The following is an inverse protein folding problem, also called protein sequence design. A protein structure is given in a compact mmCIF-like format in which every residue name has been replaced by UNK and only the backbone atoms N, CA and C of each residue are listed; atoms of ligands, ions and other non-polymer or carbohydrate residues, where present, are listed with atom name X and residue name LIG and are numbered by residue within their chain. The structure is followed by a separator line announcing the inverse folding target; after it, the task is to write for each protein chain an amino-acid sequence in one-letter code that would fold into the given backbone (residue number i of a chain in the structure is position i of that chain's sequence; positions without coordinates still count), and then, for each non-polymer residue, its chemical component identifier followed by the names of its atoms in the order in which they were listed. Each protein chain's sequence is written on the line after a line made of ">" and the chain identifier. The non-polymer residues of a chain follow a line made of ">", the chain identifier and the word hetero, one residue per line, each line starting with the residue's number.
data_IF_000466683556
#
_entry.id   IF_000466683556
#
_cell.length_a   1.000
_cell.length_b   1.000
_cell.length_c   1.000
_cell.angle_alpha   90.00
_cell.angle_beta   90.00
_cell.angle_gamma   90.00
#
_symmetry.space_group_name_H-M   'P 1'
#
loop_
_entity.id
_entity.type
_entity.pdbx_description
1 polymer ?
#
# COMPACT_ATOMS: atom_id res chain seq x y z
N UNK A 1 4.10 -24.69 -8.92
CA UNK A 1 2.51 -25.06 -8.32
C UNK A 1 2.66 -23.88 -7.08
N UNK A 2 1.30 -23.28 -6.92
CA UNK A 2 1.06 -22.21 -6.07
C UNK A 2 0.12 -22.62 -5.27
N UNK A 3 0.23 -22.78 -3.82
CA UNK A 3 -0.48 -23.09 -2.79
C UNK A 3 -0.70 -22.14 -1.61
N UNK A 4 -2.30 -22.29 -1.30
CA UNK A 4 -3.12 -21.10 -1.12
C UNK A 4 -3.62 -21.67 0.36
N UNK A 5 -3.36 -21.33 1.56
CA UNK A 5 -3.33 -21.85 3.17
C UNK A 5 -4.21 -20.35 3.55
N UNK A 6 -6.21 -20.97 3.94
CA UNK A 6 -6.51 -19.90 4.46
C UNK A 6 -6.03 -20.13 6.02
N UNK A 7 -5.21 -19.83 6.96
CA UNK A 7 -5.02 -20.04 8.34
C UNK A 7 -6.12 -19.76 9.23
N UNK A 8 -6.28 -21.06 9.95
CA UNK A 8 -7.46 -21.18 11.07
C UNK A 8 -7.49 -20.26 12.52
N UNK A 9 -6.11 -20.09 13.13
CA UNK A 9 -5.97 -19.44 14.19
C UNK A 9 -6.05 -17.71 13.08
N UNK A 10 -5.91 -16.98 14.14
CA UNK A 10 -5.79 -15.43 14.46
C UNK A 10 -4.53 -14.83 14.40
N UNK A 11 -3.26 -16.10 15.18
CA UNK A 11 -2.13 -15.21 15.43
C UNK A 11 -1.29 -16.86 15.39
N UNK A 12 0.01 -16.68 14.97
CA UNK A 12 0.83 -17.50 15.00
C UNK A 12 2.10 -17.84 13.94
N UNK A 13 2.54 -18.82 14.38
CA UNK A 13 3.79 -19.72 13.27
C UNK A 13 2.21 -20.91 13.08
N UNK A 14 2.38 -21.34 11.85
CA UNK A 14 1.41 -22.30 10.99
C UNK A 14 2.90 -23.86 10.79
N UNK A 15 2.67 -24.33 10.90
CA UNK A 15 3.27 -25.88 10.93
C UNK A 15 2.86 -26.40 9.11
N UNK A 16 3.25 -26.04 7.77
CA UNK A 16 3.01 -26.94 6.90
C UNK A 16 3.68 -28.12 6.09
N UNK A 17 3.05 -29.23 6.24
CA UNK A 17 4.35 -29.91 5.25
C UNK A 17 3.47 -30.44 3.85
N UNK A 18 4.32 -29.93 2.80
CA UNK A 18 4.17 -30.67 1.41
C UNK A 18 4.35 -32.12 1.12
N UNK A 19 3.34 -32.89 0.92
CA UNK A 19 3.58 -34.21 0.65
C UNK A 19 3.47 -34.27 -1.27
N UNK A 20 4.49 -34.56 -1.86
CA UNK A 20 4.60 -34.68 -3.42
C UNK A 20 4.67 -36.11 -3.55
N UNK A 21 3.56 -36.77 -4.07
CA UNK A 21 3.71 -37.90 -4.73
C UNK A 21 3.77 -37.83 -6.53
N UNK A 22 4.75 -38.62 -7.07
CA UNK A 22 5.15 -38.31 -8.37
C UNK A 22 5.17 -40.02 -8.43
N UNK A 23 4.94 -41.04 -9.67
CA UNK A 23 5.11 -42.10 -10.42
C UNK A 23 4.92 -42.91 -8.66
N UNK A 24 3.75 -43.06 -7.38
CA UNK A 24 3.37 -43.93 -6.86
C UNK A 24 4.69 -43.72 -5.27
N UNK A 25 5.81 -43.12 -5.49
CA UNK A 25 6.42 -42.74 -4.54
C UNK A 25 6.18 -41.40 -4.13
N UNK A 26 6.11 -41.51 -2.14
CA UNK A 26 6.10 -40.46 -1.65
C UNK A 26 6.71 -39.84 -1.38
N UNK A 27 7.28 -38.24 -1.39
CA UNK A 27 8.47 -37.73 -0.61
C UNK A 27 7.64 -36.75 -0.21
N UNK A 28 8.59 -36.74 0.97
CA UNK A 28 8.33 -34.84 1.89
C UNK A 28 9.02 -34.15 1.53
N UNK A 29 8.82 -33.14 0.56
CA UNK A 29 9.28 -32.56 0.04
C UNK A 29 10.10 -31.18 0.89
N UNK A 30 9.25 -31.01 1.93
CA UNK A 30 9.43 -29.61 3.09
C UNK A 30 8.57 -29.27 4.41
N UNK A 31 8.91 -29.29 5.06
CA UNK A 31 8.15 -28.54 6.17
C UNK A 31 8.48 -27.02 6.56
N UNK A 32 7.81 -26.31 6.30
CA UNK A 32 8.01 -24.88 6.42
C UNK A 32 6.98 -24.06 7.83
N UNK A 33 7.39 -23.18 8.31
CA UNK A 33 7.16 -21.96 8.67
C UNK A 33 6.27 -20.94 8.33
N UNK A 34 4.90 -20.94 8.29
CA UNK A 34 4.30 -19.57 7.88
C UNK A 34 4.15 -18.86 8.66
N UNK A 35 4.53 -17.28 8.87
CA UNK A 35 4.27 -16.47 9.59
C UNK A 35 2.59 -16.18 9.11
N UNK A 36 1.60 -16.53 10.23
CA UNK A 36 0.51 -15.87 10.07
C UNK A 36 0.32 -14.48 10.49
N UNK A 37 -0.18 -12.92 9.52
CA UNK A 37 -0.39 -11.82 9.80
C UNK A 37 -1.34 -11.66 10.79
N UNK A 38 -0.52 -11.13 12.07
CA UNK A 38 -2.37 -10.62 12.63
C UNK A 38 -2.87 -9.38 12.53
N UNK A 39 -3.95 -9.04 12.94
CA UNK A 39 -5.28 -7.88 12.73
C UNK A 39 -4.28 -6.91 12.49
N UNK A 40 -5.15 -6.33 12.14
CA UNK A 40 -4.57 -4.70 11.74
C UNK A 40 -4.64 -3.76 12.99
N UNK A 41 -3.13 -3.29 13.19
CA UNK A 41 -2.88 -2.10 14.32
C UNK A 41 -3.41 -0.63 13.84
N UNK A 42 -3.79 -0.07 15.12
CA UNK A 42 -3.49 1.78 14.79
C UNK A 42 -2.63 2.02 13.25
N UNK A 43 -2.81 3.07 12.39
CA UNK A 43 -1.96 3.56 11.35
C UNK A 43 -2.64 4.64 11.40
N UNK A 44 -1.60 5.83 11.41
CA UNK A 44 -2.51 7.34 11.28
C UNK A 44 -1.32 7.78 9.76
N UNK A 45 -1.76 8.46 8.90
CA UNK A 45 -1.72 9.11 7.78
C UNK A 45 -0.96 10.65 8.60
N UNK A 46 0.68 10.52 8.51
CA UNK A 46 1.54 11.75 8.66
C UNK A 46 1.87 12.76 7.94
N UNK A 47 2.16 12.43 6.88
CA UNK A 47 2.43 13.40 5.96
C UNK A 47 2.00 12.46 4.38
N UNK A 48 1.93 13.14 3.32
CA UNK A 48 1.94 13.51 1.95
C UNK A 48 2.32 13.96 0.92
N UNK A 49 3.16 13.66 -0.39
CA UNK A 49 3.34 14.21 -1.49
C UNK A 49 2.85 15.38 -1.56
N UNK A 50 1.33 15.56 -1.80
CA UNK A 50 0.67 16.78 -1.78
C UNK A 50 -0.72 15.98 -1.36
N UNK A 51 -1.51 16.98 -1.27
CA UNK A 51 -2.84 16.94 -0.94
C UNK A 51 -3.86 17.94 -1.96
N UNK A 52 -5.07 16.87 -1.97
CA UNK A 52 -5.90 18.10 -2.44
C UNK A 52 -6.99 18.69 -1.69
N UNK A 53 -6.89 19.98 -1.93
CA UNK A 53 -8.28 20.66 -0.36
C UNK A 53 -9.17 21.36 -0.92
N UNK A 54 -9.17 21.72 -2.19
CA UNK A 54 -9.72 22.71 -2.71
C UNK A 54 -11.01 21.73 -3.66
N UNK A 55 -11.16 20.84 -4.11
CA UNK A 55 -12.53 20.56 -4.96
C UNK A 55 -12.94 19.05 -4.35
N UNK A 56 -11.99 18.31 -3.56
CA UNK A 56 -12.91 17.12 -2.90
C UNK A 56 -11.76 17.10 -1.66
N UNK A 57 -11.66 17.76 -0.82
CA UNK A 57 -11.06 17.86 0.72
C UNK A 57 -10.49 16.44 0.82
N UNK A 58 -9.45 16.21 0.04
CA UNK A 58 -8.70 15.24 0.25
C UNK A 58 -7.44 15.11 1.06
N UNK A 59 -7.93 15.24 2.08
CA UNK A 59 -6.69 15.31 3.39
C UNK A 59 -5.96 13.85 3.41
N UNK A 60 -5.14 13.99 3.81
CA UNK A 60 -4.33 12.54 4.61
C UNK A 60 -4.44 11.60 5.29
N UNK A 61 -5.33 12.39 6.35
CA UNK A 61 -5.88 11.42 7.37
C UNK A 61 -6.82 10.56 7.13
N UNK A 62 -7.42 11.33 6.04
CA UNK A 62 -8.77 10.54 5.45
C UNK A 62 -7.98 9.28 5.15
N UNK A 63 -6.95 8.51 5.03
CA UNK A 63 -6.38 7.54 3.97
C UNK A 63 -6.65 6.38 5.44
N UNK A 64 -6.65 6.18 6.91
CA UNK A 64 -6.54 6.24 7.69
C UNK A 64 -7.87 6.47 9.34
N UNK A 65 -8.98 7.07 8.63
CA UNK A 65 -9.90 7.65 9.51
C UNK A 65 -10.82 6.19 9.78
N UNK A 66 -10.54 5.63 8.65
CA UNK A 66 -11.61 3.98 9.44
C UNK A 66 -13.13 3.85 8.35
N UNK A 67 -13.36 5.36 7.49
CA UNK A 67 -14.19 5.41 6.52
C UNK A 67 -13.84 4.89 5.16
N UNK A 68 -14.12 4.28 3.92
CA UNK A 68 -14.03 3.53 3.15
C UNK A 68 -14.99 4.67 1.95
N UNK A 69 -15.60 5.31 2.21
CA UNK A 69 -16.18 6.58 1.98
C UNK A 69 -15.45 7.74 1.78
N UNK A 70 -14.60 8.60 2.39
CA UNK A 70 -13.36 9.40 1.90
C UNK A 70 -12.19 9.11 1.98
N UNK A 71 -11.63 9.67 1.24
CA UNK A 71 -10.17 9.26 1.09
C UNK A 71 -9.16 10.53 0.80
N UNK A 72 -8.17 9.98 0.99
CA UNK A 72 -6.50 11.12 0.34
C UNK A 72 -6.73 11.23 -0.89
N UNK A 73 -6.68 12.09 -1.68
CA UNK A 73 -6.40 12.51 -3.12
C UNK A 73 -4.90 13.62 -2.82
N UNK A 74 -4.02 13.25 -3.76
CA UNK A 74 -2.70 13.85 -4.10
C UNK A 74 -3.25 15.05 -5.02
N UNK A 75 -2.58 16.44 -4.70
CA UNK A 75 -2.97 17.45 -5.79
C UNK A 75 -3.26 17.64 -6.86
N UNK A 76 -4.46 18.10 -7.59
CA UNK A 76 -4.10 18.50 -8.74
C UNK A 76 -4.93 20.06 -9.49
N UNK A 77 -5.45 20.87 -7.97
CA UNK A 77 -5.72 21.89 -8.55
C UNK A 77 -4.29 22.85 -7.22
N UNK A 78 -5.08 24.11 -8.26
CA UNK A 78 -3.99 25.47 -7.37
C UNK A 78 -4.57 25.96 -6.89
N UNK A 79 -4.22 26.83 -6.17
CA UNK A 79 -4.58 27.92 -5.11
C UNK A 79 -5.55 28.79 -5.71
N UNK A 80 -5.28 29.59 -7.01
CA UNK A 80 -6.47 30.25 -7.62
C UNK A 80 -7.51 29.07 -8.17
N UNK A 81 -8.15 27.80 -7.57
CA UNK A 81 -8.91 26.79 -8.15
C UNK A 81 -8.97 26.71 -9.96
N UNK A 82 -7.18 26.85 -10.34
CA UNK A 82 -7.46 26.24 -11.97
C UNK A 82 -6.45 24.32 -11.64
N UNK A 83 -6.86 24.07 -12.73
CA UNK A 83 -6.25 22.68 -12.60
C UNK A 83 -4.39 22.85 -12.75
N UNK A 84 -3.88 22.23 -11.96
CA UNK A 84 -2.61 22.37 -11.95
C UNK A 84 -1.97 21.77 -13.59
N UNK A 85 -1.13 22.50 -14.45
CA UNK A 85 -0.61 21.48 -15.19
C UNK A 85 0.12 20.47 -15.24
N UNK A 86 0.03 19.98 -16.29
CA UNK A 86 0.95 18.37 -16.47
C UNK A 86 2.00 18.63 -16.27
N UNK A 87 2.70 19.32 -16.11
CA UNK A 87 3.99 19.45 -15.85
C UNK A 87 4.77 19.98 -14.59
N UNK A 88 3.59 20.25 -13.69
CA UNK A 88 3.72 20.60 -12.36
C UNK A 88 4.11 19.41 -11.71
N UNK A 89 5.03 19.38 -10.59
CA UNK A 89 5.48 18.14 -10.10
C UNK A 89 4.36 17.97 -8.96
N UNK A 90 3.54 18.37 -8.63
CA UNK A 90 2.07 17.78 -7.82
C UNK A 90 1.83 17.32 -8.63
N UNK A 91 1.27 17.22 -9.93
CA UNK A 91 0.69 16.32 -10.46
C UNK A 91 1.13 14.86 -11.00
N UNK A 92 2.47 14.85 -10.62
CA UNK A 92 3.08 13.61 -11.56
C UNK A 92 3.77 12.89 -10.73
N UNK A 93 3.15 11.37 -10.82
CA UNK A 93 4.02 10.24 -9.91
C UNK A 93 5.17 10.57 -10.33
N UNK A 94 5.81 9.64 -8.91
CA UNK A 94 5.35 8.86 -8.29
C UNK A 94 4.11 9.72 -7.08
N UNK A 95 3.08 9.44 -6.19
CA UNK A 95 2.99 10.14 -5.47
C UNK A 95 3.24 8.84 -3.79
N UNK A 96 2.94 9.48 -3.02
CA UNK A 96 3.05 8.55 -1.68
C UNK A 96 2.63 9.56 -0.82
N UNK A 97 2.18 8.51 0.22
CA UNK A 97 1.89 8.56 1.74
C UNK A 97 2.49 7.89 2.88
N UNK A 98 2.48 8.40 4.38
CA UNK A 98 3.39 7.95 4.89
C UNK A 98 2.89 7.90 6.30
N UNK A 99 2.98 6.36 6.96
CA UNK A 99 1.98 6.50 7.89
C UNK A 99 2.86 6.15 8.98
N UNK A 100 2.47 6.35 10.43
CA UNK A 100 2.87 6.14 11.71
C UNK A 100 2.17 5.05 12.19
N UNK A 101 2.79 3.73 12.54
CA UNK A 101 2.53 2.42 12.98
C UNK A 101 2.76 2.54 14.53
N UNK A 102 0.84 2.44 15.20
CA UNK A 102 0.43 2.20 16.49
C UNK A 102 0.87 3.85 17.03
N UNK A 103 2.16 3.50 17.79
CA UNK A 103 2.31 5.08 19.06
C UNK A 103 3.83 5.40 18.06
N UNK A 104 3.93 4.28 17.38
CA UNK A 104 5.42 5.43 16.18
C UNK A 104 6.86 4.98 17.05
N UNK A 105 6.94 4.70 18.27
CA UNK A 105 7.87 4.32 19.45
C UNK A 105 8.36 3.12 19.31
N UNK A 106 7.48 1.64 18.88
CA UNK A 106 8.34 0.35 18.69
C UNK A 106 8.06 -0.30 17.60
N UNK A 107 9.44 -0.96 17.11
CA UNK A 107 9.53 -1.26 15.70
C UNK A 107 8.50 -2.61 15.77
N UNK A 108 7.23 -2.59 14.56
CA UNK A 108 6.44 -3.76 14.20
C UNK A 108 7.14 -4.62 12.99
N UNK A 109 7.04 -5.82 13.20
CA UNK A 109 7.06 -6.83 11.97
C UNK A 109 6.52 -6.44 11.30
N UNK A 110 6.18 -5.90 10.23
CA UNK A 110 4.78 -5.67 9.41
C UNK A 110 4.67 -7.05 8.39
N UNK A 111 3.94 -7.50 8.22
CA UNK A 111 3.33 -8.95 7.03
C UNK A 111 2.36 -8.23 6.08
N UNK A 112 2.21 -7.60 6.50
CA UNK A 112 0.85 -6.98 5.41
C UNK A 112 0.51 -5.49 5.36
N UNK A 113 0.15 -4.54 4.51
CA UNK A 113 -0.41 -3.40 4.02
C UNK A 113 -1.73 -3.77 3.70
N UNK A 114 -3.03 -3.16 4.48
CA UNK A 114 -4.13 -3.10 3.67
C UNK A 114 -4.27 -2.43 3.09
N UNK A 115 -5.13 -1.99 1.97
CA UNK A 115 -5.37 -1.24 0.96
C UNK A 115 -6.77 -1.19 0.35
N UNK A 116 -7.25 0.02 0.67
CA UNK A 116 -8.65 0.08 -0.06
C UNK A 116 -8.85 1.13 -1.08
N UNK A 117 -8.94 0.96 -2.30
CA UNK A 117 -8.75 2.37 -3.44
C UNK A 117 -10.07 2.59 -3.22
N UNK A 118 -10.10 3.96 -3.80
CA UNK A 118 -11.17 4.70 -3.90
C UNK A 118 -12.20 4.32 -4.28
N UNK A 119 -13.62 3.87 -3.83
CA UNK A 119 -14.62 3.65 -4.86
C UNK A 119 -15.17 4.52 -5.92
N UNK A 120 -16.46 3.49 -7.13
CA UNK A 120 -16.57 4.28 -8.39
C UNK A 120 -15.75 3.90 -9.40
N UNK A 121 -16.81 4.12 -10.17
CA UNK A 121 -16.77 4.25 -12.01
C UNK A 121 -16.00 5.23 -12.80
N UNK A 122 -15.34 4.80 -13.82
CA UNK A 122 -14.33 5.88 -14.67
C UNK A 122 -13.69 6.94 -14.14
N UNK A 123 -14.22 8.13 -14.11
CA UNK A 123 -13.46 9.07 -13.32
C UNK A 123 -13.16 8.99 -11.84
N UNK A 124 -14.07 8.52 -11.33
CA UNK A 124 -14.39 8.35 -9.84
C UNK A 124 -13.02 7.59 -9.23
N UNK A 125 -13.14 6.13 -10.04
CA UNK A 125 -12.05 5.38 -10.24
C UNK A 125 -10.26 5.95 -10.84
N UNK A 126 -10.42 7.32 -11.05
CA UNK A 126 -8.74 7.87 -11.24
C UNK A 126 -7.96 7.60 -9.73
N UNK A 127 -6.57 7.53 -10.02
CA UNK A 127 -5.74 8.16 -8.92
C UNK A 127 -6.10 6.26 -8.33
N UNK A 128 -5.99 5.42 -8.64
CA UNK A 128 -5.92 4.00 -8.05
C UNK A 128 -4.31 3.58 -8.56
N UNK A 129 -3.59 3.35 -7.56
CA UNK A 129 -2.21 3.11 -7.99
C UNK A 129 -2.22 1.37 -8.42
N UNK A 130 -1.34 1.46 -9.19
CA UNK A 130 -1.04 0.25 -10.52
C UNK A 130 0.26 -0.60 -9.93
N UNK A 131 1.37 0.01 -9.69
CA UNK A 131 2.49 -0.47 -9.35
C UNK A 131 3.07 0.92 -8.18
N UNK A 132 3.39 -0.35 -6.92
CA UNK A 132 3.48 0.25 -6.01
C UNK A 132 5.12 -0.07 -5.40
N UNK A 133 5.72 0.61 -4.57
CA UNK A 133 6.70 0.68 -3.32
C UNK A 133 6.52 0.70 -2.06
N UNK A 134 7.05 0.12 -1.41
CA UNK A 134 6.98 0.21 -0.17
C UNK A 134 7.64 0.28 0.98
N UNK A 135 8.04 0.98 1.79
CA UNK A 135 8.99 1.58 2.63
C UNK A 135 8.89 1.52 4.35
N UNK A 136 9.77 0.35 4.68
CA UNK A 136 9.33 0.89 6.24
C UNK A 136 10.96 1.07 6.74
N UNK A 137 10.59 2.09 8.26
CA UNK A 137 11.44 2.64 8.75
C UNK A 137 11.28 2.82 10.38
N UNK A 138 12.71 2.65 11.18
CA UNK A 138 12.09 3.18 12.49
C UNK A 138 11.73 4.94 12.71
N UNK A 139 11.78 5.55 11.70
CA UNK A 139 11.22 6.76 12.62
C UNK A 139 11.04 7.66 10.68
N UNK A 140 9.86 8.83 11.43
CA UNK A 140 9.60 9.53 9.51
C UNK A 140 10.98 9.62 9.51
N UNK A 141 11.76 10.49 9.84
CA UNK A 141 13.39 11.13 8.91
C UNK A 141 13.76 9.74 8.52
N UNK A 142 13.79 8.50 9.27
CA UNK A 142 13.91 7.24 8.34
C UNK A 142 13.70 7.43 6.74
N UNK A 143 12.12 7.66 6.52
CA UNK A 143 11.50 7.71 5.65
C UNK A 143 12.15 8.67 4.31
N UNK A 144 12.55 10.32 4.81
CA UNK A 144 13.06 11.14 4.29
C UNK A 144 14.19 10.03 2.87
N UNK A 145 14.15 10.58 1.55
CA UNK A 145 15.35 10.06 0.86
C UNK A 145 14.48 8.71 0.55
N UNK A 146 13.53 8.11 1.03
CA UNK A 146 13.62 7.08 0.29
C UNK A 146 12.21 6.91 -0.92
N UNK A 147 12.64 6.96 -1.92
CA UNK A 147 11.01 7.27 -2.83
C UNK A 147 10.49 8.66 -3.02
N UNK A 148 10.82 9.55 -2.21
CA UNK A 148 10.56 11.40 -2.29
C UNK A 148 10.53 12.05 -3.36
N UNK A 149 11.56 11.77 -3.92
CA UNK A 149 12.37 12.44 -5.44
C UNK A 149 11.12 12.25 -6.68
N UNK A 150 10.64 13.05 -6.80
CA UNK A 150 9.43 12.79 -8.44
C UNK A 150 10.49 12.50 -9.54
N UNK A 151 11.75 13.19 -9.37
CA UNK A 151 12.82 13.26 -10.63
C UNK A 151 13.39 11.96 -11.29
N UNK A 152 13.39 11.08 -10.15
CA UNK A 152 14.36 9.88 -9.88
C UNK A 152 12.83 8.99 -9.78
N UNK A 153 12.18 8.64 -10.30
CA UNK A 153 11.26 7.68 -10.26
C UNK A 153 11.34 6.06 -9.82
N UNK A 154 12.29 5.84 -10.39
CA UNK A 154 12.98 4.33 -10.23
C UNK A 154 13.96 3.96 -8.71
N UNK A 155 14.42 4.50 -8.35
CA UNK A 155 15.31 4.07 -6.85
C UNK A 155 15.75 5.07 -6.23
N UNK A 156 15.42 5.54 -5.08
CA UNK A 156 15.58 6.17 -3.78
C UNK A 156 15.16 5.13 -2.77
N UNK A 157 16.37 4.58 -2.08
CA UNK A 157 16.40 3.53 -1.20
C UNK A 157 16.30 1.78 -1.26
N UNK A 158 15.94 1.20 -0.44
CA UNK A 158 15.59 -0.45 -0.81
C UNK A 158 13.88 -0.50 -0.01
N UNK A 159 12.73 -0.50 -1.24
CA UNK A 159 11.78 -0.86 -0.72
C UNK A 159 11.85 -2.28 -0.38
N UNK A 160 10.92 -2.47 1.28
CA UNK A 160 10.16 -3.68 1.49
C UNK A 160 9.65 -4.43 0.63
N UNK A 161 8.81 -3.81 -0.19
CA UNK A 161 8.03 -4.29 -1.17
C UNK A 161 8.26 -3.41 -2.24
N UNK A 162 8.29 -3.95 -3.69
CA UNK A 162 7.85 -3.54 -5.18
C UNK A 162 6.97 -4.28 -6.00
N UNK A 163 5.81 -4.10 -6.30
CA UNK A 163 4.95 -5.24 -6.68
C UNK A 163 3.92 -4.04 -7.78
N UNK A 164 3.46 -4.97 -9.13
CA UNK A 164 2.14 -4.70 -9.03
C UNK A 164 1.33 -4.77 -8.92
N UNK A 165 0.15 -4.01 -8.43
CA UNK A 165 -1.41 -4.24 -7.60
C UNK A 165 -2.43 -5.50 -8.42
N UNK A 166 -1.70 -5.04 -10.29
CA UNK A 166 -2.73 -6.16 -11.08
C UNK A 166 -2.30 -7.30 -10.54
N UNK A 167 -0.95 -7.76 -9.99
CA UNK A 167 -0.43 -9.38 -9.44
C UNK A 167 -1.04 -9.54 -8.26
N UNK A 168 -1.97 -8.80 -7.45
CA UNK A 168 -2.54 -8.89 -6.37
C UNK A 168 -3.82 -9.29 -6.25
N UNK A 169 -4.40 -10.50 -5.96
CA UNK A 169 -5.96 -11.11 -5.83
C UNK A 169 -6.55 -9.82 -5.46
N UNK A 170 -7.64 -9.42 -6.09
CA UNK A 170 -8.59 -8.52 -5.67
C UNK A 170 -8.65 -6.80 -5.81
N UNK A 171 -7.11 -6.65 -6.38
CA UNK A 171 -7.45 -4.96 -6.57
C UNK A 171 -7.38 -4.53 -8.30
N UNK A 172 -7.63 -5.53 -9.24
CA UNK A 172 -8.10 -4.87 -10.29
C UNK A 172 -9.06 -4.44 -11.09
N UNK A 173 -10.40 -4.99 -10.18
CA UNK A 173 -11.69 -4.31 -10.61
C UNK A 173 -12.63 -4.18 -9.36
N UNK A 174 -12.45 -4.46 -8.59
CA UNK A 174 -13.37 -4.51 -6.84
C UNK A 174 -12.69 -3.15 -6.22
N UNK A 175 -13.74 -2.74 -5.68
CA UNK A 175 -14.03 -1.88 -5.02
C UNK A 175 -13.80 -3.00 -3.53
N UNK A 176 -13.10 -3.07 -2.89
CA UNK A 176 -12.69 -3.69 -1.83
C UNK A 176 -11.47 -4.10 -1.31
N UNK A 177 -11.19 -4.04 0.20
CA UNK A 177 -9.99 -3.69 0.58
C UNK A 177 -8.99 -4.71 0.30
N UNK A 178 -7.83 -5.09 0.42
CA UNK A 178 -7.14 -6.19 0.19
C UNK A 178 -5.79 -5.92 0.66
N UNK A 179 -5.49 -7.56 1.19
CA UNK A 179 -3.93 -7.51 1.58
C UNK A 179 -2.96 -7.31 0.98
N UNK A 180 -1.69 -6.71 0.95
CA UNK A 180 -0.75 -6.75 0.30
C UNK A 180 0.43 -7.53 0.68
N UNK A 181 0.72 -8.38 0.73
CA UNK A 181 2.27 -9.20 1.58
C UNK A 181 3.06 -8.31 1.84
N UNK A 182 3.74 -7.91 2.60
CA UNK A 182 5.00 -7.02 3.24
C UNK A 182 5.81 -8.47 3.77
N UNK A 183 7.06 -7.46 4.09
CA UNK A 183 7.88 -8.66 5.05
C UNK A 183 8.76 -7.11 5.40
N UNK A 184 9.14 -7.03 6.35
CA UNK A 184 9.79 -6.05 7.07
C UNK A 184 10.05 -5.70 8.27
N UNK A 185 10.79 -4.51 9.22
CA UNK A 185 10.44 -4.36 10.47
C UNK A 185 10.70 -2.74 10.31
N UNK A 186 9.45 -2.06 11.13
CA UNK A 186 9.41 -0.58 11.10
C UNK A 186 8.18 0.31 11.78
N UNK A 187 8.48 1.45 12.71
CA UNK A 187 7.39 2.17 13.87
C UNK A 187 6.43 3.12 12.08
N UNK A 188 7.50 3.20 10.92
CA UNK A 188 6.80 4.06 10.09
C UNK A 188 6.61 3.51 8.38
N UNK A 189 5.71 3.49 7.32
CA UNK A 189 5.59 2.30 6.53
C UNK A 189 5.48 3.88 5.74
N UNK A 190 5.61 3.73 4.59
CA UNK A 190 5.30 4.88 3.23
C UNK A 190 4.98 4.07 2.21
N UNK A 191 3.57 4.17 1.90
CA UNK A 191 3.03 4.02 0.21
C UNK A 191 3.36 4.54 -0.85
N UNK A 192 3.40 4.14 -2.05
CA UNK A 192 4.23 5.10 -3.04
C UNK A 192 3.41 4.12 -3.97
N UNK A 193 2.39 4.72 -5.00
CA UNK A 193 2.32 4.65 -6.02
C UNK A 193 3.32 5.32 -7.15
N UNK A 194 3.23 4.16 -8.32
CA UNK A 194 4.44 4.94 -9.60
C UNK A 194 3.92 5.43 -10.38
N UNK A 195 2.53 4.66 -10.75
CA UNK A 195 1.33 4.65 -11.81
C UNK A 195 -0.09 4.36 -11.41
N UNK A 196 -0.85 4.91 -12.63
CA UNK A 196 -2.03 4.47 -11.85
C UNK A 196 -2.75 3.50 -12.96
N UNK A 197 -3.51 2.85 -12.30
CA UNK A 197 -4.25 1.42 -12.87
C UNK A 197 -5.17 2.16 -14.00
N UNK A 198 -5.16 1.71 -15.25
CA UNK A 198 -6.29 1.43 -16.41
C UNK A 198 -5.96 2.86 -17.02
N UNK A 199 -6.55 3.24 -18.49
CA UNK A 199 -6.95 4.06 -19.00
C UNK A 199 -8.03 5.17 -18.73
N UNK A 200 -8.38 4.86 -17.16
CA UNK A 200 -9.44 5.26 -16.78
C UNK A 200 -9.92 6.51 -16.76
N UNK A 201 -9.06 7.43 -16.94
CA UNK A 201 -9.68 8.64 -17.59
C UNK A 201 -8.37 9.66 -18.22
N UNK A 202 -8.20 9.87 -19.11
CA UNK A 202 -7.43 10.78 -19.94
C UNK A 202 -6.59 11.70 -19.40
N UNK A 203 -8.31 12.55 -18.51
CA UNK A 203 -8.10 13.63 -17.66
C UNK A 203 -7.41 14.21 -16.73
N UNK A 204 -7.48 12.89 -15.95
CA UNK A 204 -6.36 12.79 -14.19
C UNK A 204 -5.79 11.40 -14.01
N UNK A 205 -4.88 10.81 -15.08
CA UNK A 205 -3.72 10.05 -15.39
C UNK A 205 -2.65 10.43 -14.04
N UNK A 206 -2.70 11.44 -13.88
CA UNK A 206 -1.55 11.54 -13.11
C UNK A 206 -2.00 12.11 -11.84
N UNK A 207 -2.57 11.21 -10.90
CA UNK A 207 -3.05 11.39 -9.54
C UNK A 207 -2.91 10.15 -8.80
N UNK A 208 -3.11 10.39 -7.14
CA UNK A 208 -3.45 9.16 -6.62
C UNK A 208 -4.20 9.32 -5.97
N UNK A 209 -4.98 8.82 -5.55
CA UNK A 209 -6.33 8.70 -4.39
C UNK A 209 -6.41 7.40 -3.63
N UNK A 210 -6.39 7.15 -2.58
CA UNK A 210 -6.63 6.23 -1.08
C UNK A 210 -7.69 6.29 -0.39
N UNK A 211 -8.88 5.12 -0.48
CA UNK A 211 -9.73 5.40 0.48
C UNK A 211 -9.04 4.62 1.96
N UNK A 212 -8.75 4.02 2.21
CA UNK A 212 -8.30 3.14 3.04
C UNK A 212 -6.84 2.81 3.10
N UNK A 213 -5.71 3.18 4.12
CA UNK A 213 -4.53 1.96 4.56
C UNK A 213 -4.93 1.61 6.36
N UNK A 214 -4.77 0.28 5.96
CA UNK A 214 -3.95 -0.27 7.18
C UNK A 214 -3.23 -1.36 7.30
N UNK A 215 -2.10 -1.46 8.29
CA UNK A 215 -1.26 -2.45 8.82
C UNK A 215 -1.46 -3.36 9.61
N UNK A 216 -0.86 -4.36 9.01
CA UNK A 216 -0.95 -6.06 10.38
C UNK A 216 0.51 -6.47 10.30
N UNK A 217 0.63 -6.37 11.34
CA UNK A 217 1.69 -7.03 12.07
C UNK A 217 1.96 -8.42 12.37
N UNK A 218 3.25 -9.08 12.51
CA UNK A 218 3.31 -10.67 13.26
C UNK A 218 3.31 -9.92 14.24
N UNK A 219 3.44 -11.43 14.64
CA UNK A 219 3.75 -11.61 16.65
C UNK A 219 5.28 -10.68 16.45
N UNK A 220 5.27 -9.82 17.75
CA UNK A 220 6.41 -9.53 18.50
C UNK A 220 6.35 -10.68 19.48
N UNK A 221 8.00 -10.98 18.83
CA UNK A 221 8.73 -12.11 19.53
C UNK A 221 9.45 -11.47 20.98
#
# INVERSE_FOLDING_TARGET
>A
MKFWARPTTEFGEATFTVDVSYAGEKTVASEGLVGVCGPRIKAEAVAADSVETRWEYGEEYKATDGDPSTYWHSQYIDANNAKLPETDTARKWPHWIDLKIGDGSTGYDVCALSYTPRAGDGPKASGRAKDVQIYLAGSLDGLKGQGDNKSKPDAQGNPALATSLANVPGTVDIPGTVDIPVAGNGSYLRFRGTNAQGDVAKTLKDVMSVAELGVRVGHAN
#
